data_IF_201186201893
#
_entry.id   IF_201186201893
#
_cell.length_a   1.000
_cell.length_b   1.000
_cell.length_c   1.000
_cell.angle_alpha   90.00
_cell.angle_beta   90.00
_cell.angle_gamma   90.00
#
_symmetry.space_group_name_H-M   'P 1'
#
loop_
_entity.id
_entity.type
_entity.pdbx_description
1 polymer ?
#
# COMPACT_ATOMS: atom_id res chain seq x y z
N UNK A 1 1.26 -4.36 -7.48
CA UNK A 1 1.13 -3.04 -6.60
C UNK A 1 0.29 -2.49 -6.77
N UNK A 2 0.08 -2.40 -8.50
CA UNK A 2 -1.96 -1.98 -8.86
C UNK A 2 -2.44 -2.92 -7.96
N UNK A 3 -2.40 -4.17 -7.77
CA UNK A 3 -3.63 -5.01 -7.55
C UNK A 3 -4.04 -5.09 -5.98
N UNK A 4 -2.74 -4.64 -5.14
CA UNK A 4 -2.81 -4.15 -3.83
C UNK A 4 -3.49 -3.13 -3.63
N UNK A 5 -3.56 -2.05 -4.35
CA UNK A 5 -3.92 -0.56 -4.33
C UNK A 5 -5.41 -0.88 -4.61
N UNK A 6 -6.23 -1.77 -5.60
CA UNK A 6 -7.21 -2.21 -6.00
C UNK A 6 -7.98 -2.53 -4.35
N UNK A 7 -7.14 -3.91 -3.99
CA UNK A 7 -7.71 -4.84 -3.05
C UNK A 7 -7.96 -3.80 -1.62
N UNK A 8 -7.45 -2.39 -1.20
CA UNK A 8 -7.00 -1.54 0.09
C UNK A 8 -7.60 -0.50 -0.59
N UNK A 9 -8.52 -0.19 -1.24
CA UNK A 9 -8.73 1.66 -1.86
C UNK A 9 -9.55 1.75 -0.98
N UNK A 10 -10.70 1.34 -0.33
CA UNK A 10 -11.41 1.18 1.14
C UNK A 10 -10.62 1.65 2.09
N UNK A 11 -9.61 1.25 2.49
CA UNK A 11 -8.86 1.33 3.29
C UNK A 11 -7.81 2.50 3.58
N UNK A 12 -8.19 3.84 2.27
CA UNK A 12 -6.74 4.88 2.27
C UNK A 12 -7.70 6.31 1.98
N UNK A 13 -7.45 6.60 3.23
CA UNK A 13 -7.97 7.69 2.75
C UNK A 13 -8.25 8.86 1.96
N UNK A 14 -9.22 9.91 1.57
CA UNK A 14 -9.28 10.41 0.57
C UNK A 14 -8.08 11.58 0.26
N UNK A 15 -7.72 11.39 -0.87
CA UNK A 15 -6.39 12.64 -1.14
C UNK A 15 -5.87 12.14 -2.64
N UNK A 16 -4.72 13.06 -2.57
CA UNK A 16 -3.62 12.40 -3.91
C UNK A 16 -2.64 12.06 -3.11
N UNK A 17 -2.53 10.32 -3.77
CA UNK A 17 -1.11 10.02 -3.23
C UNK A 17 -0.03 9.43 -4.26
N UNK A 18 0.94 9.34 -4.60
CA UNK A 18 2.13 8.86 -5.35
C UNK A 18 2.68 7.57 -5.15
N UNK A 19 2.45 6.42 -5.69
CA UNK A 19 2.94 5.23 -5.08
C UNK A 19 4.66 5.05 -6.08
N UNK A 20 5.37 4.87 -5.49
CA UNK A 20 6.63 4.44 -5.73
C UNK A 20 7.10 3.41 -5.57
N UNK A 21 7.68 2.03 -6.19
CA UNK A 21 8.39 1.36 -6.03
C UNK A 21 10.00 1.16 -5.50
N UNK A 22 10.77 0.30 -4.49
CA UNK A 22 12.02 0.85 -4.65
C UNK A 22 12.52 -0.74 -5.79
N UNK A 23 13.48 -0.68 -6.09
CA UNK A 23 13.95 -1.64 -6.16
C UNK A 23 14.20 -3.08 -5.61
N UNK A 24 14.31 -2.76 -4.43
CA UNK A 24 13.99 -4.11 -3.66
C UNK A 24 12.56 -4.64 -3.20
N UNK A 25 11.79 -4.41 -4.12
CA UNK A 25 10.51 -4.99 -4.25
C UNK A 25 11.01 -6.02 -4.94
N UNK A 26 10.79 -5.95 -6.08
CA UNK A 26 10.96 -6.86 -7.26
C UNK A 26 11.26 -8.22 -6.63
N UNK A 27 12.37 -8.53 -5.62
CA UNK A 27 12.48 -9.68 -5.34
C UNK A 27 11.76 -10.19 -4.20
N UNK A 28 10.59 -9.90 -3.84
CA UNK A 28 9.85 -9.83 -2.69
C UNK A 28 8.32 -10.71 -3.59
N UNK A 29 7.85 -12.13 -2.82
CA UNK A 29 6.37 -12.46 -3.11
C UNK A 29 5.31 -11.51 -3.16
N UNK A 30 4.03 -11.81 -3.39
CA UNK A 30 2.92 -10.96 -3.83
C UNK A 30 2.97 -10.35 -2.15
N UNK A 31 3.07 -11.44 -1.27
CA UNK A 31 2.59 -11.47 0.38
C UNK A 31 3.10 -10.38 0.98
N UNK A 32 4.82 -10.39 0.89
CA UNK A 32 5.68 -9.69 1.57
C UNK A 32 5.61 -8.29 0.35
N UNK A 33 4.84 -8.01 -0.48
CA UNK A 33 4.74 -6.86 -1.15
C UNK A 33 3.58 -5.96 -0.29
N UNK A 34 2.44 -7.17 -0.30
CA UNK A 34 1.14 -6.56 0.48
C UNK A 34 1.61 -6.16 1.87
N UNK A 35 2.54 -6.60 2.34
CA UNK A 35 2.50 -6.25 3.86
C UNK A 35 3.84 -4.90 3.80
N UNK A 36 4.01 -4.74 2.85
CA UNK A 36 5.21 -3.35 2.63
C UNK A 36 4.29 -2.33 2.30
N UNK A 37 3.37 -2.62 1.61
CA UNK A 37 2.00 -1.88 0.98
C UNK A 37 1.62 -0.82 2.47
N UNK A 38 1.09 -1.55 2.97
CA UNK A 38 0.69 -1.47 4.21
C UNK A 38 1.19 -0.55 5.19
N UNK A 39 2.59 -1.39 5.12
CA UNK A 39 3.34 -0.33 6.26
C UNK A 39 3.37 1.04 5.56
N UNK A 40 3.28 1.26 4.35
CA UNK A 40 4.21 2.25 3.98
C UNK A 40 2.57 3.37 3.94
N UNK A 41 1.55 2.53 4.04
CA UNK A 41 0.16 3.43 3.98
C UNK A 41 0.43 3.87 5.06
N UNK A 42 0.25 3.50 6.51
CA UNK A 42 0.44 3.40 8.08
C UNK A 42 1.32 4.44 8.03
N UNK A 43 2.25 4.43 7.65
CA UNK A 43 3.76 5.33 7.63
C UNK A 43 3.61 6.67 7.23
N UNK A 44 2.96 6.93 6.32
CA UNK A 44 2.09 8.23 5.68
C UNK A 44 0.63 8.72 6.11
N UNK A 45 -0.05 8.21 7.17
CA UNK A 45 -0.95 8.03 7.65
C UNK A 45 -2.06 8.59 6.62
N UNK A 46 -1.80 7.56 5.48
CA UNK A 46 -2.68 7.71 4.53
C UNK A 46 -4.17 6.37 5.09
N UNK A 47 -3.59 5.41 5.93
CA UNK A 47 -4.42 4.35 6.12
C UNK A 47 -5.99 4.63 7.35
N UNK A 48 -6.75 4.30 6.40
CA UNK A 48 -7.92 4.43 7.41
C UNK A 48 -8.43 3.22 7.65
N UNK A 49 -8.71 2.73 9.20
CA UNK A 49 -9.06 1.73 9.76
C UNK A 49 -10.98 2.11 9.21
N UNK A 50 -11.75 0.97 8.66
CA UNK A 50 -12.60 0.88 8.13
C UNK A 50 -13.21 0.02 9.89
N UNK A 51 -13.70 0.80 10.16
CA UNK A 51 -15.25 -0.25 11.69
C UNK A 51 -15.91 -0.62 10.73
#
# INVERSE_FOLDING_TARGET
MRAHFIENIICIKSGHYVLVAKPAIFDKSFQEIKKAYINALKKCSAFQQTT
#
